data_IF_834124257789
#
_entry.id   IF_834124257789
#
_cell.length_a   1.000
_cell.length_b   1.000
_cell.length_c   1.000
_cell.angle_alpha   90.00
_cell.angle_beta   90.00
_cell.angle_gamma   90.00
#
_symmetry.space_group_name_H-M   'P 1'
#
loop_
_entity.id
_entity.type
_entity.pdbx_description
1 polymer ?
#
# COMPACT_ATOMS: atom_id res chain seq x y z
N UNK A 1 2.21 -6.68 -22.71
CA UNK A 1 1.96 -5.38 -22.73
C UNK A 1 1.27 -4.77 -21.13
N UNK A 2 1.08 -3.93 -20.53
CA UNK A 2 0.55 -2.80 -19.71
C UNK A 2 -0.95 -3.25 -19.77
N UNK A 3 -1.34 -2.68 -21.19
CA UNK A 3 -2.81 -3.18 -21.59
C UNK A 3 -3.43 -4.77 -21.37
N UNK A 4 -2.57 -5.59 -21.21
CA UNK A 4 -2.76 -7.09 -20.81
C UNK A 4 -2.83 -7.65 -19.60
N UNK A 5 -2.11 -6.82 -19.01
CA UNK A 5 -1.69 -7.03 -17.00
C UNK A 5 -2.90 -6.04 -16.50
N UNK A 6 -3.82 -5.29 -17.22
CA UNK A 6 -4.46 -4.34 -16.54
C UNK A 6 -5.92 -5.02 -16.91
N UNK A 7 -5.97 -5.93 -17.93
CA UNK A 7 -7.05 -6.48 -17.95
C UNK A 7 -7.87 -7.24 -17.09
N UNK A 8 -7.29 -8.04 -16.33
CA UNK A 8 -8.01 -8.82 -15.14
C UNK A 8 -8.83 -7.61 -14.21
N UNK A 9 -7.65 -6.83 -13.77
CA UNK A 9 -7.67 -5.52 -12.71
C UNK A 9 -8.95 -4.71 -13.51
N UNK A 10 -9.76 -4.46 -14.79
CA UNK A 10 -10.09 -3.97 -15.40
C UNK A 10 -12.05 -4.60 -15.39
N UNK A 11 -11.72 -5.60 -15.36
CA UNK A 11 -12.72 -6.59 -15.67
C UNK A 11 -13.43 -6.77 -13.87
N UNK A 12 -12.41 -6.99 -12.61
CA UNK A 12 -12.94 -7.73 -11.47
C UNK A 12 -13.42 -5.94 -10.70
N UNK A 13 -12.88 -4.78 -11.61
CA UNK A 13 -13.40 -3.38 -10.69
C UNK A 13 -15.44 -3.60 -11.41
N UNK A 14 -14.88 -3.93 -12.96
CA UNK A 14 -16.50 -3.19 -13.35
C UNK A 14 -17.38 -4.26 -13.25
N UNK A 15 -16.86 -5.78 -12.70
CA UNK A 15 -17.85 -6.94 -12.59
C UNK A 15 -18.27 -6.89 -11.74
N UNK A 16 -17.13 -6.52 -10.56
CA UNK A 16 -17.10 -6.87 -9.28
C UNK A 16 -16.21 -8.20 -8.59
N UNK A 17 -16.26 -8.39 -7.06
CA UNK A 17 -15.77 -9.04 -6.36
C UNK A 17 -16.37 -9.37 -4.87
N UNK A 18 -16.81 -10.73 -4.79
CA UNK A 18 -17.42 -10.89 -3.11
C UNK A 18 -16.47 -10.13 -2.59
N UNK A 19 -17.17 -9.57 -1.60
CA UNK A 19 -16.56 -9.63 -0.19
C UNK A 19 -16.35 -10.45 0.71
N UNK A 20 -15.19 -10.87 0.90
CA UNK A 20 -14.46 -11.97 2.19
C UNK A 20 -14.78 -11.42 3.73
N UNK A 21 -14.55 -11.98 4.40
CA UNK A 21 -14.71 -11.65 5.81
C UNK A 21 -13.24 -10.85 6.28
N UNK A 22 -12.07 -11.29 5.61
CA UNK A 22 -11.14 -10.20 5.94
C UNK A 22 -10.86 -8.66 5.24
N UNK A 23 -11.70 -8.39 3.78
CA UNK A 23 -12.21 -7.42 3.36
C UNK A 23 -13.26 -6.81 4.14
N UNK A 24 -14.25 -7.12 4.69
CA UNK A 24 -15.02 -7.01 5.74
C UNK A 24 -14.43 -6.26 6.85
N UNK A 25 -14.07 -6.81 7.27
CA UNK A 25 -13.37 -6.35 8.82
C UNK A 25 -11.97 -5.49 8.62
N UNK A 26 -11.46 -5.18 7.66
CA UNK A 26 -10.52 -3.96 7.19
C UNK A 26 -11.10 -2.82 6.93
N UNK A 27 -12.70 -2.65 6.36
CA UNK A 27 -13.70 -1.83 6.24
C UNK A 27 -14.47 -1.39 7.78
N UNK A 28 -14.80 -2.23 8.66
CA UNK A 28 -15.04 -1.75 10.18
C UNK A 28 -14.07 -1.24 10.72
N UNK A 29 -12.93 -1.66 10.47
CA UNK A 29 -11.79 -1.09 11.16
C UNK A 29 -11.53 0.44 11.01
N UNK A 30 -11.93 1.00 9.49
CA UNK A 30 -11.95 2.11 9.22
C UNK A 30 -12.80 2.77 8.84
N UNK A 31 -14.23 3.03 8.89
CA UNK A 31 -15.56 3.75 9.12
C UNK A 31 -15.65 4.37 9.11
N UNK A 32 -15.09 5.56 10.05
CA UNK A 32 -14.83 6.49 10.57
C UNK A 32 -13.86 7.61 10.14
N UNK A 33 -13.04 6.97 9.39
CA UNK A 33 -12.69 7.75 7.77
C UNK A 33 -13.16 7.57 6.70
N UNK A 34 -14.07 6.57 6.53
CA UNK A 34 -14.06 6.29 4.54
C UNK A 34 -15.88 6.72 4.80
N UNK A 35 -16.32 7.62 6.05
CA UNK A 35 -17.77 8.38 6.20
C UNK A 35 -17.66 9.62 5.97
N UNK A 36 -15.94 10.10 6.01
CA UNK A 36 -15.65 11.08 6.31
C UNK A 36 -15.71 11.43 4.48
N UNK A 37 -15.41 11.01 4.09
CA UNK A 37 -15.20 11.03 2.52
C UNK A 37 -15.94 10.32 1.24
N UNK A 38 -17.30 10.74 0.91
CA UNK A 38 -18.92 10.98 0.36
C UNK A 38 -18.27 9.86 -0.55
N UNK A 39 -16.82 9.74 -2.01
CA UNK A 39 -16.86 8.82 -2.59
C UNK A 39 -16.47 7.53 -2.04
N UNK A 40 -15.96 7.48 -1.21
CA UNK A 40 -15.25 6.57 -0.75
C UNK A 40 -16.29 5.48 0.06
N UNK A 41 -17.61 6.93 1.13
CA UNK A 41 -18.30 6.01 1.32
C UNK A 41 -19.27 5.17 0.58
N UNK A 42 -19.46 5.96 -0.64
CA UNK A 42 -20.29 5.22 -1.56
C UNK A 42 -20.07 4.13 -2.08
N UNK A 43 -18.81 3.71 -2.27
CA UNK A 43 -17.98 2.47 -2.38
C UNK A 43 -18.30 1.19 -1.47
N UNK A 44 -17.79 1.52 -0.34
CA UNK A 44 -17.50 0.78 0.61
C UNK A 44 -18.24 0.60 1.64
N UNK A 45 -19.11 1.43 2.24
CA UNK A 45 -20.24 1.88 2.98
C UNK A 45 -21.68 1.22 2.49
N UNK A 46 -22.18 0.95 3.50
CA UNK A 46 -24.12 0.87 3.00
C UNK A 46 -24.48 2.23 3.34
N UNK A 47 -26.01 2.22 2.81
CA UNK A 47 -26.58 3.78 3.06
C UNK A 47 -27.07 3.57 4.56
N UNK A 48 -26.74 3.23 5.31
CA UNK A 48 -26.99 3.03 6.91
C UNK A 48 -25.46 3.77 7.69
N UNK A 49 -24.48 3.45 6.87
CA UNK A 49 -23.38 4.20 7.26
C UNK A 49 -22.30 2.48 7.76
N UNK A 50 -23.05 1.51 7.70
CA UNK A 50 -22.11 0.14 7.93
C UNK A 50 -21.46 -0.24 6.70
N UNK A 51 -20.21 -1.24 7.19
CA UNK A 51 -19.59 -2.06 6.01
C UNK A 51 -20.20 -2.73 5.07
N UNK A 52 -19.92 -2.76 4.04
CA UNK A 52 -20.92 -3.76 3.32
C UNK A 52 -20.98 -5.02 3.85
N UNK A 53 -21.75 -6.14 3.34
CA UNK A 53 -22.22 -7.06 3.80
C UNK A 53 -21.02 -7.95 3.11
N UNK A 54 -20.35 -9.26 3.95
CA UNK A 54 -19.58 -10.46 3.54
C UNK A 54 -20.48 -11.15 2.54
N UNK A 55 -20.29 -11.65 1.99
CA UNK A 55 -20.93 -12.65 0.68
C UNK A 55 -21.90 -11.70 -0.94
N UNK A 56 -21.88 -9.77 -0.35
CA UNK A 56 -22.49 -8.74 -1.28
C UNK A 56 -21.54 -8.37 -2.80
N UNK A 57 -21.28 -8.58 -3.33
CA UNK A 57 -20.58 -7.60 -4.29
C UNK A 57 -20.02 -6.39 -4.92
N UNK A 58 -19.08 -6.28 -4.33
CA UNK A 58 -18.43 -4.70 -4.66
C UNK A 58 -17.83 -4.64 -6.35
N UNK A 59 -18.26 -3.12 -6.48
CA UNK A 59 -18.13 -2.77 -7.50
C UNK A 59 -17.07 -1.18 -7.85
N UNK A 60 -16.21 -0.84 -8.61
CA UNK A 60 -15.67 0.24 -8.84
C UNK A 60 -15.59 0.61 -10.46
N UNK A 61 -16.64 0.88 -11.03
CA UNK A 61 -16.62 1.06 -12.28
C UNK A 61 -15.58 2.53 -12.40
N UNK A 62 -15.51 3.41 -11.11
CA UNK A 62 -14.14 4.47 -11.99
C UNK A 62 -12.87 4.43 -11.83
N UNK A 63 -12.78 3.07 -11.10
CA UNK A 63 -11.02 2.07 -10.76
C UNK A 63 -11.19 1.76 -12.45
N UNK A 64 -12.36 1.22 -12.98
CA UNK A 64 -12.10 0.30 -14.22
C UNK A 64 -11.51 1.27 -15.58
N UNK A 65 -12.83 2.28 -15.13
CA UNK A 65 -12.48 3.81 -16.18
C UNK A 65 -10.49 4.35 -16.20
N UNK A 66 -10.31 4.30 -14.65
CA UNK A 66 -8.81 4.46 -14.94
C UNK A 66 -7.50 3.39 -14.87
N UNK A 67 -8.17 2.51 -15.02
CA UNK A 67 -7.06 1.42 -15.32
C UNK A 67 -7.48 1.57 -16.86
N UNK A 68 -8.52 1.43 -17.18
CA UNK A 68 -8.10 1.21 -19.27
C UNK A 68 -7.95 2.78 -19.69
N UNK A 69 -7.87 4.07 -18.96
CA UNK A 69 -7.20 5.26 -19.78
C UNK A 69 -5.42 4.75 -19.46
N UNK A 70 -5.28 4.16 -18.33
CA UNK A 70 -3.74 3.74 -18.36
C UNK A 70 -3.44 2.84 -19.04
N UNK A 71 -4.26 1.62 -19.42
CA UNK A 71 -4.18 0.70 -20.45
C UNK A 71 -3.69 1.36 -22.15
N UNK A 72 -4.32 2.35 -22.15
CA UNK A 72 -4.22 3.40 -23.56
C UNK A 72 -3.20 4.26 -23.41
N UNK A 73 -2.90 4.88 -22.41
CA UNK A 73 -2.17 5.87 -22.54
C UNK A 73 -0.58 5.36 -21.47
N UNK A 74 -0.34 4.42 -20.81
CA UNK A 74 0.73 4.09 -20.32
C UNK A 74 0.62 4.98 -19.31
N UNK A 75 1.80 5.28 -19.15
CA UNK A 75 2.21 6.08 -17.65
C UNK A 75 1.50 7.44 -18.04
N UNK A 76 2.14 8.31 -19.12
CA UNK A 76 1.26 9.67 -19.18
C UNK A 76 -0.53 9.71 -19.20
N UNK A 77 -0.76 7.71 -18.94
CA UNK A 77 -2.75 8.26 -18.68
C UNK A 77 -3.29 8.58 -17.16
N UNK A 78 -1.45 7.84 -16.34
CA UNK A 78 -1.84 7.88 -14.68
C UNK A 78 -0.97 9.67 -14.25
N UNK A 79 -0.12 9.87 -14.84
CA UNK A 79 0.99 11.24 -14.56
C UNK A 79 0.56 12.58 -15.02
N UNK A 80 -0.50 12.53 -15.59
CA UNK A 80 -0.42 13.53 -16.60
C UNK A 80 -1.88 13.33 -17.27
N UNK A 81 -2.71 14.91 -17.21
CA UNK A 81 -3.84 14.77 -17.81
C UNK A 81 -5.04 14.47 -16.37
N UNK A 82 -7.04 14.12 -16.92
CA UNK A 82 -7.24 14.20 -15.70
C UNK A 82 -7.29 13.07 -14.36
N UNK A 83 -6.74 11.93 -14.77
CA UNK A 83 -6.46 11.66 -13.58
C UNK A 83 -5.10 11.89 -12.35
N UNK A 84 -4.61 12.46 -13.08
CA UNK A 84 -3.46 13.63 -12.03
C UNK A 84 -3.89 14.73 -11.38
N UNK A 85 -4.81 15.52 -12.67
CA UNK A 85 -5.34 16.92 -12.19
C UNK A 85 -6.84 16.44 -11.31
N UNK A 86 -7.19 15.45 -10.94
CA UNK A 86 -8.15 14.92 -10.08
C UNK A 86 -7.65 14.45 -8.93
N UNK A 87 -6.43 13.87 -8.83
CA UNK A 87 -5.34 13.81 -7.59
C UNK A 87 -5.10 15.20 -6.78
N UNK A 88 -4.41 16.00 -7.79
CA UNK A 88 -4.19 17.19 -7.05
C UNK A 88 -5.10 17.85 -6.36
N UNK A 89 -6.59 17.98 -7.21
CA UNK A 89 -7.27 18.69 -6.92
C UNK A 89 -8.23 17.89 -5.17
N UNK A 90 -7.91 17.08 -5.13
CA UNK A 90 -8.55 16.16 -4.23
C UNK A 90 -7.54 16.26 -2.89
N UNK A 91 -5.77 16.06 -3.36
CA UNK A 91 -4.86 16.46 -2.26
C UNK A 91 -4.82 18.22 -1.92
N UNK A 92 -5.18 18.48 -2.87
CA UNK A 92 -5.22 20.23 -2.32
C UNK A 92 -6.56 21.04 -1.56
N UNK A 93 -7.37 20.22 -2.19
CA UNK A 93 -8.85 20.40 -1.36
C UNK A 93 -9.57 18.82 -1.25
N UNK A 94 -9.21 18.13 0.18
CA UNK A 94 -9.96 17.09 0.55
C UNK A 94 -11.13 17.12 0.49
N UNK A 95 -12.09 16.35 -0.30
CA UNK A 95 -14.10 16.21 -0.58
C UNK A 95 -14.27 15.60 0.42
N UNK A 96 -14.15 16.33 1.86
CA UNK A 96 -14.97 15.98 3.07
C UNK A 96 -15.88 15.90 3.13
N UNK A 97 -16.94 15.43 3.72
CA UNK A 97 -18.15 15.52 4.60
C UNK A 97 -18.33 16.65 5.08
N UNK A 98 -19.60 17.42 4.92
CA UNK A 98 -19.68 18.54 6.01
C UNK A 98 -19.56 18.15 7.29
N UNK A 99 -20.21 17.03 7.60
CA UNK A 99 -20.07 16.36 9.59
C UNK A 99 -19.19 16.19 9.57
N UNK A 100 -18.15 15.51 8.55
CA UNK A 100 -16.23 15.34 8.87
C UNK A 100 -16.05 15.20 10.33
N UNK A 101 -15.78 14.22 10.81
CA UNK A 101 -15.38 14.01 12.17
C UNK A 101 -14.04 14.17 12.10
N UNK A 102 -12.86 14.20 11.42
CA UNK A 102 -11.44 14.25 11.18
C UNK A 102 -11.09 15.35 10.58
N UNK A 103 -10.03 15.69 11.05
CA UNK A 103 -8.99 17.18 10.80
C UNK A 103 -8.41 16.52 9.41
N UNK A 104 -8.97 16.92 7.96
CA UNK A 104 -8.74 16.61 7.04
C UNK A 104 -7.51 17.99 6.29
N UNK A 105 -6.21 18.03 6.27
CA UNK A 105 -5.46 19.17 5.90
C UNK A 105 -5.20 18.80 4.54
N UNK A 106 -5.43 20.20 3.81
CA UNK A 106 -4.92 20.19 2.29
C UNK A 106 -3.41 19.59 2.41
N UNK A 107 -3.27 19.12 1.15
CA UNK A 107 -1.65 18.72 0.98
C UNK A 107 -0.85 19.43 -0.11
N UNK A 108 0.26 19.31 -0.63
CA UNK A 108 1.24 19.93 -1.33
C UNK A 108 1.21 19.73 -2.40
N UNK A 109 0.70 18.43 -3.09
CA UNK A 109 0.99 18.15 -4.33
C UNK A 109 0.47 18.61 -5.55
N UNK A 110 0.98 19.15 -6.82
CA UNK A 110 1.13 19.51 -7.49
C UNK A 110 1.26 19.27 -9.30
N UNK A 111 0.16 19.08 -10.06
CA UNK A 111 0.97 18.45 -11.02
C UNK A 111 2.18 18.03 -11.94
N UNK A 112 2.75 18.90 -11.57
CA UNK A 112 4.38 18.84 -11.55
C UNK A 112 5.04 17.92 -10.80
N UNK A 113 4.93 17.99 -9.97
CA UNK A 113 5.32 16.37 -8.92
C UNK A 113 4.81 15.53 -9.70
N UNK A 114 3.92 15.36 -9.90
CA UNK A 114 3.37 13.73 -10.87
C UNK A 114 4.07 13.77 -12.25
N UNK A 115 3.89 14.68 -13.27
CA UNK A 115 4.58 14.84 -14.50
C UNK A 115 6.78 14.50 -14.17
N UNK A 116 6.69 15.50 -13.14
CA UNK A 116 8.35 15.00 -12.96
C UNK A 116 8.74 13.56 -11.96
N UNK A 117 7.82 13.23 -11.61
CA UNK A 117 8.03 12.27 -10.86
C UNK A 117 8.47 10.59 -11.48
N UNK A 118 9.81 10.35 -11.36
CA UNK A 118 10.62 9.49 -11.54
C UNK A 118 10.32 7.97 -11.06
N UNK A 119 10.74 6.80 -10.80
CA UNK A 119 11.18 5.56 -10.15
C UNK A 119 12.59 5.46 -10.44
N UNK A 120 13.29 5.83 -9.46
CA UNK A 120 14.63 5.60 -9.49
C UNK A 120 15.39 4.15 -9.21
N UNK A 121 15.75 3.59 -10.24
CA UNK A 121 16.51 2.64 -9.76
C UNK A 121 17.93 2.44 -8.75
N UNK A 122 17.44 1.70 -8.06
CA UNK A 122 18.36 1.64 -7.21
C UNK A 122 19.37 0.19 -6.39
N UNK A 123 20.09 0.46 -5.84
CA UNK A 123 20.90 -0.84 -5.64
C UNK A 123 20.30 -1.85 -4.36
N UNK A 124 20.31 -2.78 -4.33
CA UNK A 124 20.12 -3.64 -3.21
C UNK A 124 21.03 -3.88 -1.66
N UNK A 125 20.46 -3.98 -0.58
CA UNK A 125 21.73 -4.33 0.38
C UNK A 125 22.30 -5.23 0.05
N UNK A 126 23.29 -5.71 0.52
CA UNK A 126 24.01 -6.94 0.53
C UNK A 126 24.21 -7.64 2.26
N UNK A 127 23.99 -8.38 2.34
CA UNK A 127 25.07 -9.02 3.50
C UNK A 127 25.63 -10.54 3.07
N UNK A 128 26.40 -11.06 3.96
CA UNK A 128 26.97 -12.55 4.32
C UNK A 128 25.67 -12.78 5.17
N UNK A 129 25.66 -14.28 5.15
CA UNK A 129 24.90 -14.92 6.35
C UNK A 129 25.02 -16.15 6.37
N UNK A 130 26.28 -17.05 6.72
CA UNK A 130 26.28 -18.50 6.92
C UNK A 130 26.48 -18.92 5.99
N UNK A 131 27.54 -17.89 4.74
CA UNK A 131 27.65 -18.62 3.52
C UNK A 131 26.62 -18.23 2.61
N UNK A 132 25.78 -17.73 2.93
CA UNK A 132 24.64 -17.30 1.57
C UNK A 132 24.67 -15.68 1.31
N UNK A 133 24.82 -15.35 0.42
CA UNK A 133 24.33 -13.73 0.26
C UNK A 133 22.79 -13.36 0.56
N UNK A 134 22.61 -12.74 1.29
CA UNK A 134 21.22 -12.16 1.63
C UNK A 134 20.85 -10.57 0.76
N UNK A 135 19.92 -10.32 -0.11
CA UNK A 135 19.61 -9.13 -0.81
C UNK A 135 18.57 -8.85 -0.10
N UNK A 136 18.50 -7.73 -0.14
CA UNK A 136 16.91 -6.92 0.31
C UNK A 136 17.22 -5.55 0.10
N UNK A 137 15.80 -4.67 0.18
CA UNK A 137 15.73 -3.54 -0.45
C UNK A 137 16.78 -2.82 -0.02
N UNK A 138 17.17 -1.80 -0.56
CA UNK A 138 17.80 -0.80 -0.15
C UNK A 138 16.70 0.35 0.31
N UNK A 139 17.78 1.21 0.48
CA UNK A 139 16.82 2.72 1.16
C UNK A 139 16.14 3.73 0.02
N UNK A 140 15.00 3.88 0.28
CA UNK A 140 14.46 4.43 1.70
C UNK A 140 13.70 3.08 2.07
N UNK A 141 13.68 2.23 1.89
CA UNK A 141 13.07 0.76 2.75
C UNK A 141 14.10 0.60 3.83
N UNK A 142 13.60 0.15 5.08
CA UNK A 142 14.29 -0.10 6.27
C UNK A 142 15.20 -1.48 5.93
N UNK A 143 13.83 -2.39 5.59
CA UNK A 143 13.81 -3.70 5.60
C UNK A 143 14.72 -4.78 5.41
N UNK A 144 15.53 -3.92 4.23
CA UNK A 144 17.25 -4.56 3.79
C UNK A 144 17.99 -4.42 4.98
N UNK A 145 17.88 -3.27 5.23
CA UNK A 145 19.39 -3.11 6.57
C UNK A 145 18.93 -3.41 7.13
N UNK A 146 17.92 -3.43 8.60
CA UNK A 146 17.48 -3.76 9.24
C UNK A 146 17.48 -5.62 9.75
N UNK A 147 16.51 -6.27 8.53
CA UNK A 147 17.23 -7.98 8.25
C UNK A 147 18.41 -8.09 8.41
N UNK A 148 19.51 -7.21 7.71
CA UNK A 148 20.64 -7.26 7.53
C UNK A 148 21.43 -7.10 8.48
N UNK A 149 21.16 -6.03 9.42
CA UNK A 149 21.51 -6.31 10.98
C UNK A 149 21.58 -6.98 12.43
N UNK A 150 20.08 -7.32 11.84
CA UNK A 150 19.70 -8.88 12.90
C UNK A 150 20.84 -9.99 12.65
N UNK A 151 20.56 -10.49 11.26
CA UNK A 151 21.30 -12.04 10.97
C UNK A 151 22.96 -11.31 10.90
N UNK A 152 23.77 -10.29 10.58
CA UNK A 152 25.12 -9.81 10.88
C UNK A 152 24.77 -10.10 12.78
N UNK A 153 24.50 -9.68 13.54
CA UNK A 153 23.93 -10.05 14.83
C UNK A 153 24.43 -11.32 15.51
N UNK A 154 23.41 -11.95 14.99
CA UNK A 154 23.15 -13.35 15.39
C UNK A 154 23.98 -14.19 14.73
N UNK A 155 24.92 -14.27 13.87
CA UNK A 155 25.82 -15.00 12.90
C UNK A 155 26.87 -14.83 14.10
N UNK A 156 27.49 -13.98 14.69
CA UNK A 156 28.60 -13.78 15.91
C UNK A 156 28.25 -15.40 17.15
N UNK A 157 26.57 -15.55 16.51
CA UNK A 157 25.91 -16.58 17.73
C UNK A 157 26.06 -18.21 17.53
N UNK A 158 26.91 -18.82 17.19
CA UNK A 158 26.71 -19.74 16.56
C UNK A 158 27.36 -20.90 17.37
N UNK A 159 26.47 -22.27 17.65
CA UNK A 159 25.15 -22.76 16.53
C UNK A 159 23.59 -21.81 17.58
N UNK A 160 22.97 -21.18 16.57
CA UNK A 160 21.84 -20.99 16.98
C UNK A 160 20.64 -22.28 17.13
N UNK A 161 20.39 -22.58 18.37
CA UNK A 161 19.31 -24.14 17.66
C UNK A 161 19.27 -24.69 18.73
N UNK A 162 20.45 -25.04 19.34
CA UNK A 162 20.35 -25.95 20.60
C UNK A 162 19.69 -25.74 21.85
N UNK A 163 19.55 -24.65 22.02
CA UNK A 163 18.22 -24.27 22.80
C UNK A 163 17.34 -23.37 22.42
N UNK A 164 16.04 -23.80 22.18
CA UNK A 164 14.90 -22.85 21.40
C UNK A 164 14.73 -21.10 22.09
N UNK A 165 14.80 -21.29 23.76
CA UNK A 165 14.81 -20.13 24.08
C UNK A 165 15.58 -19.41 24.44
N UNK A 166 17.23 -19.98 24.33
CA UNK A 166 18.30 -18.82 24.11
C UNK A 166 18.21 -18.48 22.58
N UNK A 167 17.59 -19.25 21.75
CA UNK A 167 17.43 -18.95 20.50
C UNK A 167 16.71 -17.26 19.93
N UNK A 168 15.61 -17.50 20.49
CA UNK A 168 14.81 -16.74 20.64
C UNK A 168 15.18 -15.62 21.39
N UNK A 169 15.69 -15.47 22.60
CA UNK A 169 16.35 -14.43 23.07
C UNK A 169 17.53 -13.75 22.05
N UNK A 170 18.24 -14.42 21.71
CA UNK A 170 19.57 -13.82 21.16
C UNK A 170 18.42 -12.95 19.78
N UNK A 171 18.00 -13.88 19.18
CA UNK A 171 16.92 -13.11 17.92
C UNK A 171 16.07 -11.25 18.67
N UNK A 172 15.41 -11.70 19.72
CA UNK A 172 14.50 -10.50 20.03
C UNK A 172 15.62 -9.59 20.85
N UNK A 173 16.62 -9.78 20.95
CA UNK A 173 17.92 -9.07 21.69
C UNK A 173 18.42 -8.61 19.97
N UNK A 174 18.38 -9.06 19.47
CA UNK A 174 19.30 -8.47 17.50
C UNK A 174 18.16 -7.68 17.12
N UNK A 175 17.12 -8.19 17.22
CA UNK A 175 15.23 -7.09 16.76
C UNK A 175 15.91 -5.85 17.41
N UNK A 176 15.67 -5.96 18.75
CA UNK A 176 16.14 -4.74 19.30
C UNK A 176 17.05 -3.61 19.41
N UNK A 177 18.08 -3.96 18.77
CA UNK A 177 19.23 -2.93 18.40
C UNK A 177 19.13 -2.87 16.94
N UNK A 178 18.15 -3.48 15.94
CA UNK A 178 18.31 -3.44 14.43
C UNK A 178 16.83 -2.29 14.37
N UNK A 179 16.22 -2.17 15.47
CA UNK A 179 15.05 -1.28 15.42
C UNK A 179 15.14 -0.46 16.14
N UNK A 180 16.14 -0.08 16.52
CA UNK A 180 16.71 0.93 17.65
C UNK A 180 16.95 2.35 17.11
#
# INVERSE_FOLDING_TARGET
SLAKALKAGIEVARKGFVIDQTFHDQIEGNVDYFDDVPSTAAIYLDPDGTPRYVGTVLRNPDMARAYERIARHGAKGFYRGPIAAAMVKATQKPPVAPDANHTWRPGLMTERDLAEYTAPERKPTRIGYKGLDVWGMGPPSSGGSTVGEILNILEGYTPLGADRVEALHRFLEASRYAFA
#
